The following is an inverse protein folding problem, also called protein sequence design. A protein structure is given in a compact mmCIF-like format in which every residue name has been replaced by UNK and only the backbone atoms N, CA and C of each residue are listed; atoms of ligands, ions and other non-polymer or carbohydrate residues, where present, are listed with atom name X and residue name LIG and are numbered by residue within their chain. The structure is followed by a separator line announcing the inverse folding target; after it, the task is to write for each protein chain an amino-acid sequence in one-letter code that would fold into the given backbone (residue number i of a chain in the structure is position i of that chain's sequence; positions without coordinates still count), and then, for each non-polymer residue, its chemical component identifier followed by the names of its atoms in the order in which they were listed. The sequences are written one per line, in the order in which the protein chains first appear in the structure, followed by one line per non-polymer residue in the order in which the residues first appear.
data_IF_794980420424
#
_entry.id   IF_794980420424
#
_cell.length_a   1.000
_cell.length_b   1.000
_cell.length_c   1.000
_cell.angle_alpha   90.00
_cell.angle_beta   90.00
_cell.angle_gamma   90.00
#
_symmetry.space_group_name_H-M   'P 1'
#
loop_
_entity.id
_entity.type
_entity.pdbx_description
1 polymer ?
#
# COMPACT_ATOMS: atom_id res chain seq x y z
N UNK A 1 -22.09 -38.87 15.75
CA UNK A 1 -21.26 -38.46 15.50
C UNK A 1 -21.80 -36.66 16.15
N UNK A 2 -21.15 -36.22 17.46
CA UNK A 2 -21.69 -35.53 17.70
C UNK A 2 -20.63 -33.99 17.16
N UNK A 3 -21.68 -32.76 16.34
CA UNK A 3 -21.31 -31.73 16.20
C UNK A 3 -20.03 -31.05 16.84
N UNK A 4 -20.60 -31.09 18.13
CA UNK A 4 -19.94 -30.00 18.99
C UNK A 4 -18.06 -30.23 18.61
N UNK A 5 -17.98 -31.45 18.89
CA UNK A 5 -16.41 -31.56 18.63
C UNK A 5 -15.71 -31.04 17.61
N UNK A 6 -16.09 -30.97 16.37
CA UNK A 6 -15.61 -30.05 15.20
C UNK A 6 -15.64 -28.43 15.79
N UNK A 7 -16.58 -28.16 16.37
CA UNK A 7 -16.70 -26.86 17.00
C UNK A 7 -15.22 -26.20 17.73
N UNK A 8 -15.02 -27.18 19.22
CA UNK A 8 -14.11 -26.98 19.31
C UNK A 8 -12.95 -27.11 18.76
N UNK A 9 -12.56 -27.73 17.87
CA UNK A 9 -11.27 -28.00 17.38
C UNK A 9 -10.82 -26.79 15.93
N UNK A 10 -12.34 -26.11 15.71
CA UNK A 10 -11.92 -25.09 15.12
C UNK A 10 -11.88 -23.55 15.85
N UNK A 11 -12.24 -23.53 17.37
CA UNK A 11 -11.70 -22.77 17.98
C UNK A 11 -10.51 -22.45 18.40
N UNK A 12 -9.64 -23.74 18.97
CA UNK A 12 -8.35 -24.01 19.21
C UNK A 12 -7.29 -23.58 17.49
N UNK A 13 -7.72 -24.15 16.64
CA UNK A 13 -7.11 -23.65 15.85
C UNK A 13 -7.12 -22.46 15.52
N UNK A 14 -8.08 -21.66 15.51
CA UNK A 14 -7.96 -20.03 15.52
C UNK A 14 -7.03 -18.86 16.42
N UNK A 15 -7.37 -19.55 17.83
CA UNK A 15 -6.71 -19.29 18.78
C UNK A 15 -4.63 -19.56 18.39
N UNK A 16 -4.79 -20.48 18.12
CA UNK A 16 -3.10 -21.04 17.82
C UNK A 16 -2.44 -20.07 16.51
N UNK A 17 -3.52 -20.02 15.54
CA UNK A 17 -2.95 -19.30 14.37
C UNK A 17 -2.27 -17.86 15.03
N UNK A 18 -3.76 -17.12 15.74
CA UNK A 18 -3.40 -15.57 15.79
C UNK A 18 -2.09 -15.62 16.70
N UNK A 19 -1.89 -16.88 17.72
CA UNK A 19 -0.96 -16.34 18.43
C UNK A 19 0.75 -16.71 17.88
N UNK A 20 0.55 -17.12 16.40
CA UNK A 20 1.93 -17.56 15.76
C UNK A 20 2.12 -16.36 15.08
N UNK A 21 1.46 -16.10 14.65
CA UNK A 21 1.44 -14.32 13.51
C UNK A 21 1.40 -13.10 14.53
N UNK A 22 1.21 -13.31 15.34
CA UNK A 22 1.60 -12.37 16.71
C UNK A 22 3.49 -12.28 17.19
N UNK A 23 3.51 -13.47 17.60
CA UNK A 23 4.64 -13.96 17.80
C UNK A 23 6.06 -13.67 16.60
N UNK A 24 5.63 -14.15 15.15
CA UNK A 24 5.72 -13.88 13.78
C UNK A 24 6.08 -12.13 13.46
N UNK A 25 5.08 -11.32 13.50
CA UNK A 25 5.05 -10.14 13.33
C UNK A 25 5.76 -9.38 14.59
N UNK A 26 5.77 -9.79 15.49
CA UNK A 26 6.99 -9.30 16.64
C UNK A 26 8.34 -9.33 16.69
N UNK A 27 8.96 -10.79 15.52
CA UNK A 27 10.30 -10.94 15.34
C UNK A 27 10.71 -10.66 14.21
N UNK A 28 9.65 -10.15 13.49
CA UNK A 28 9.79 -9.64 12.32
C UNK A 28 10.33 -8.13 12.69
N UNK A 29 9.57 -7.54 13.40
CA UNK A 29 9.71 -6.43 13.77
C UNK A 29 10.98 -6.00 14.68
N UNK A 30 11.59 -6.98 15.40
CA UNK A 30 12.32 -6.87 15.84
C UNK A 30 14.08 -7.40 15.31
N UNK A 31 13.64 -8.29 13.75
CA UNK A 31 14.81 -7.84 13.02
C UNK A 31 14.95 -6.57 12.07
N UNK A 32 13.91 -5.98 11.67
CA UNK A 32 13.60 -4.52 10.61
C UNK A 32 14.54 -3.82 11.79
N UNK A 33 14.17 -3.32 12.85
CA UNK A 33 15.15 -2.60 13.79
C UNK A 33 16.55 -2.76 14.27
N UNK A 34 16.98 -4.03 14.38
CA UNK A 34 18.56 -4.98 14.22
C UNK A 34 19.22 -3.79 12.94
N UNK A 35 18.30 -4.29 11.25
CA UNK A 35 18.45 -3.63 10.50
C UNK A 35 18.53 -2.13 10.11
N UNK A 36 18.27 -1.24 10.95
CA UNK A 36 17.82 0.01 10.72
C UNK A 36 16.55 0.20 10.17
N UNK A 37 15.42 -0.45 9.88
CA UNK A 37 14.37 0.32 9.39
C UNK A 37 13.27 0.00 10.95
N UNK A 38 13.77 1.37 11.49
CA UNK A 38 12.28 1.80 12.45
C UNK A 38 11.08 1.77 12.34
N UNK A 39 11.41 3.20 11.55
CA UNK A 39 9.96 3.77 10.86
C UNK A 39 8.96 3.00 10.20
N UNK A 40 9.39 1.67 9.49
CA UNK A 40 8.59 0.55 9.05
C UNK A 40 8.11 -0.37 10.34
N UNK A 41 8.59 -0.36 11.28
CA UNK A 41 8.49 -1.37 12.40
C UNK A 41 7.46 -0.38 13.03
N UNK A 42 7.82 0.80 13.27
CA UNK A 42 6.97 1.59 13.81
C UNK A 42 5.48 1.77 13.06
N UNK A 43 4.94 1.67 12.01
CA UNK A 43 4.15 1.96 11.13
C UNK A 43 3.16 0.06 11.54
N UNK A 44 4.74 -0.52 11.23
CA UNK A 44 3.51 -2.16 11.53
C UNK A 44 2.69 -2.05 13.08
N UNK A 45 3.69 -1.31 13.93
CA UNK A 45 3.28 -1.65 15.03
C UNK A 45 1.85 -0.70 15.64
N UNK A 46 1.60 0.58 14.75
CA UNK A 46 0.54 1.45 15.07
C UNK A 46 -0.57 0.74 14.24
N UNK A 47 -0.29 -0.10 13.18
CA UNK A 47 -1.20 -0.86 12.66
C UNK A 47 -1.92 -2.49 12.95
N UNK A 48 -1.02 -2.95 13.90
CA UNK A 48 -1.02 -4.03 14.42
C UNK A 48 -2.55 -4.40 15.63
N UNK A 49 -2.77 -3.27 15.76
CA UNK A 49 -4.36 -3.62 16.75
C UNK A 49 -5.38 -3.25 15.64
N UNK A 50 -5.69 -2.83 14.50
CA UNK A 50 -6.25 -2.23 13.62
C UNK A 50 -6.56 -3.42 12.01
N UNK A 51 -5.73 -3.97 11.55
CA UNK A 51 -5.28 -4.36 10.38
C UNK A 51 -5.53 -6.16 10.31
N UNK A 52 -6.57 -7.16 10.13
CA UNK A 52 -6.57 -8.12 10.15
C UNK A 52 -5.43 -8.45 8.82
N UNK A 53 -5.45 -7.80 7.87
CA UNK A 53 -4.36 -8.89 6.86
C UNK A 53 -2.71 -8.44 6.90
N UNK A 54 -2.16 -8.05 8.18
CA UNK A 54 -1.10 -8.24 8.87
C UNK A 54 -0.49 -9.12 10.04
N UNK A 55 -1.88 -9.61 9.94
CA UNK A 55 -2.26 -10.52 10.97
C UNK A 55 -1.92 -12.26 9.75
N UNK A 56 -1.47 -12.14 8.70
CA UNK A 56 -1.37 -13.03 7.83
C UNK A 56 0.29 -13.54 8.34
N UNK A 57 0.53 -14.76 8.69
CA UNK A 57 2.22 -14.86 8.84
C UNK A 57 2.74 -14.92 7.01
N UNK A 58 2.09 -15.23 6.22
CA UNK A 58 2.59 -15.33 4.59
C UNK A 58 2.61 -14.09 3.72
N UNK A 59 3.50 -13.50 4.07
CA UNK A 59 3.64 -11.58 3.84
C UNK A 59 5.02 -11.44 3.66
N UNK A 60 5.57 -10.61 2.74
CA UNK A 60 6.73 -10.19 2.31
C UNK A 60 6.52 -8.54 2.40
N UNK A 61 7.35 -7.64 3.23
CA UNK A 61 7.31 -6.60 3.20
C UNK A 61 8.38 -6.07 2.48
N UNK A 62 8.01 -5.13 2.13
CA UNK A 62 9.55 -4.01 1.02
C UNK A 62 9.77 -2.97 1.58
N UNK A 63 10.51 -2.56 2.28
CA UNK A 63 11.02 -1.51 3.53
C UNK A 63 11.96 -0.20 2.76
N UNK A 64 11.19 0.56 2.56
CA UNK A 64 12.01 1.84 2.13
C UNK A 64 12.49 2.22 3.83
N UNK A 65 14.29 2.84 3.31
CA UNK A 65 14.79 2.86 4.42
C UNK A 65 14.08 4.52 5.24
N UNK A 66 14.54 4.46 6.19
CA UNK A 66 13.70 5.52 7.36
C UNK A 66 13.92 6.84 6.85
N UNK A 67 15.20 6.88 5.78
CA UNK A 67 15.21 8.33 5.03
C UNK A 67 14.49 8.77 4.17
N UNK A 68 14.31 7.22 3.50
CA UNK A 68 13.01 7.89 2.08
C UNK A 68 12.01 7.60 2.67
N UNK A 69 11.31 6.72 4.08
CA UNK A 69 10.31 7.02 4.26
C UNK A 69 9.65 8.14 5.35
N UNK A 70 11.11 8.73 5.38
CA UNK A 70 10.41 9.88 6.09
C UNK A 70 10.41 11.04 5.27
N UNK A 71 10.75 11.16 3.78
CA UNK A 71 10.04 11.72 2.98
C UNK A 71 9.02 11.40 1.87
N UNK A 72 8.24 10.51 2.60
CA UNK A 72 7.36 9.77 1.90
C UNK A 72 5.65 10.39 2.10
N UNK A 73 5.26 10.53 1.31
CA UNK A 73 3.85 11.49 1.32
C UNK A 73 3.02 10.87 1.81
N UNK A 74 2.27 10.09 3.29
CA UNK A 74 1.65 9.46 3.72
C UNK A 74 0.87 10.01 4.41
N UNK A 75 -0.49 10.00 4.03
CA UNK A 75 -1.50 10.97 5.31
C UNK A 75 -1.84 9.83 5.75
N UNK A 76 -1.75 10.26 7.39
CA UNK A 76 -1.79 9.30 8.16
C UNK A 76 -3.48 8.70 8.16
N UNK A 77 -4.63 8.92 7.27
CA UNK A 77 -5.48 8.13 7.15
C UNK A 77 -5.50 6.86 6.22
N UNK A 78 -4.36 6.90 5.54
CA UNK A 78 -3.32 5.77 4.70
C UNK A 78 -2.50 5.16 4.91
N UNK A 79 -2.03 4.84 6.12
CA UNK A 79 -1.01 3.97 6.47
C UNK A 79 -1.02 2.77 6.24
N UNK A 80 -2.54 2.23 6.66
CA UNK A 80 -2.76 1.08 6.21
C UNK A 80 -2.21 0.59 4.54
N UNK A 81 -3.19 1.25 3.33
CA UNK A 81 -2.74 1.66 2.17
C UNK A 81 -1.67 1.60 2.02
N UNK A 82 -0.70 2.27 2.56
CA UNK A 82 0.89 2.64 2.36
C UNK A 82 1.71 1.18 2.50
N UNK A 83 1.51 0.45 4.14
CA UNK A 83 2.00 -0.81 3.93
C UNK A 83 1.26 -1.77 3.05
N UNK A 84 0.41 -2.17 2.95
CA UNK A 84 0.12 -2.39 2.13
C UNK A 84 -0.08 -3.14 0.99
N UNK A 85 0.73 -1.59 0.12
CA UNK A 85 1.27 -1.32 -1.35
C UNK A 85 2.27 -1.68 -1.08
N UNK A 86 3.11 -1.93 0.13
CA UNK A 86 4.87 -2.19 0.16
C UNK A 86 4.88 -3.71 0.36
N UNK A 87 4.04 -4.77 0.58
CA UNK A 87 3.68 -5.89 0.30
C UNK A 87 3.04 -6.96 -0.59
N UNK A 88 3.46 -8.29 -0.37
CA UNK A 88 3.24 -9.34 -1.80
C UNK A 88 2.73 -10.24 -0.57
N UNK A 89 1.24 -10.68 -0.55
CA UNK A 89 0.67 -11.83 0.38
C UNK A 89 1.40 -13.15 0.26
N UNK A 90 2.64 -13.11 0.09
CA UNK A 90 3.51 -14.85 0.09
C UNK A 90 4.93 -14.53 0.67
N UNK A 91 5.13 -15.29 1.31
CA UNK A 91 6.92 -15.48 2.05
C UNK A 91 7.94 -15.27 0.75
N UNK A 92 8.58 -14.51 0.64
CA UNK A 92 9.32 -14.37 -0.39
C UNK A 92 11.06 -14.36 -0.09
N UNK A 93 11.84 -15.50 -0.46
CA UNK A 93 13.08 -14.89 -0.17
C UNK A 93 13.81 -14.37 -1.53
N UNK A 94 15.01 -13.63 -1.13
CA UNK A 94 15.42 -12.78 -2.31
C UNK A 94 15.79 -13.40 -3.69
N UNK A 95 16.53 -15.24 -2.95
CA UNK A 95 16.28 -16.58 -4.13
C UNK A 95 14.98 -16.71 -4.87
N UNK A 96 13.89 -16.60 -4.05
CA UNK A 96 12.57 -16.92 -4.86
C UNK A 96 12.45 -15.42 -5.98
N UNK A 97 12.89 -13.76 -5.61
CA UNK A 97 12.22 -12.74 -6.41
C UNK A 97 13.04 -13.11 -7.60
N UNK A 98 14.45 -13.32 -7.21
CA UNK A 98 15.15 -13.57 -8.83
C UNK A 98 15.05 -14.79 -9.85
N UNK A 99 14.25 -15.67 -9.31
CA UNK A 99 13.41 -16.72 -10.70
C UNK A 99 12.12 -16.30 -11.39
N UNK A 100 11.79 -15.30 -10.96
CA UNK A 100 10.74 -14.37 -11.50
C UNK A 100 11.05 -13.97 -13.24
N UNK A 101 11.12 -14.43 -13.86
CA UNK A 101 10.60 -13.97 -15.42
C UNK A 101 10.88 -12.39 -15.27
N UNK A 102 11.69 -11.75 -16.30
CA UNK A 102 12.06 -10.00 -16.60
C UNK A 102 10.25 -9.25 -16.70
N UNK A 103 9.86 -8.54 -15.54
CA UNK A 103 9.02 -8.09 -15.94
C UNK A 103 7.47 -8.53 -15.58
N UNK A 104 7.45 -9.74 -14.48
CA UNK A 104 6.81 -10.23 -14.09
C UNK A 104 5.95 -9.25 -13.13
N UNK A 105 4.05 -9.74 -13.44
CA UNK A 105 3.54 -8.86 -12.48
C UNK A 105 2.75 -9.76 -10.96
N UNK A 106 3.28 -9.39 -10.00
CA UNK A 106 2.59 -9.74 -8.84
C UNK A 106 1.67 -9.17 -8.04
N UNK A 107 0.63 -9.46 -7.39
CA UNK A 107 -0.12 -8.96 -6.26
C UNK A 107 0.56 -7.95 -5.19
N UNK A 108 0.34 -7.02 -4.93
CA UNK A 108 0.40 -6.25 -3.60
C UNK A 108 -0.38 -6.93 -2.92
N UNK A 109 -0.72 -7.11 -1.44
CA UNK A 109 -1.74 -6.77 -0.42
C UNK A 109 -2.45 -6.16 -0.97
N UNK A 110 -2.50 -5.13 -1.84
CA UNK A 110 -3.82 -4.30 -1.58
C UNK A 110 -4.62 -4.88 -3.02
N UNK A 111 -5.97 -5.27 -2.72
CA UNK A 111 -6.90 -5.57 -4.04
C UNK A 111 -6.54 -4.57 -5.32
N UNK A 112 -6.29 -5.64 -6.34
CA UNK A 112 -5.63 -5.11 -7.92
C UNK A 112 -4.65 -4.28 -8.04
N UNK A 113 -3.86 -3.98 -6.94
CA UNK A 113 -2.81 -3.63 -6.68
C UNK A 113 -1.65 -4.21 -7.37
N UNK A 114 -0.75 -4.08 -8.75
CA UNK A 114 0.30 -5.22 -9.11
C UNK A 114 1.57 -4.54 -8.98
N UNK A 115 2.55 -5.53 -8.59
CA UNK A 115 3.94 -4.97 -8.02
C UNK A 115 4.94 -5.32 -9.53
N UNK A 116 5.22 -4.96 -10.59
CA UNK A 116 5.99 -5.33 -11.91
C UNK A 116 7.66 -5.74 -10.86
N UNK A 117 8.07 -6.99 -10.84
CA UNK A 117 9.20 -7.49 -11.10
C UNK A 117 10.11 -7.56 -12.37
N UNK A 118 11.24 -6.76 -12.32
CA UNK A 118 12.58 -6.53 -13.31
C UNK A 118 13.81 -6.82 -12.49
N UNK A 119 14.71 -7.10 -13.24
CA UNK A 119 15.93 -7.71 -13.28
C UNK A 119 16.51 -6.26 -13.22
N UNK A 120 17.78 -5.40 -12.42
CA UNK A 120 18.18 -4.13 -12.18
C UNK A 120 18.94 -4.13 -12.97
N UNK A 121 19.44 -3.00 -13.46
CA UNK A 121 20.65 -2.91 -14.62
C UNK A 121 21.93 -2.99 -14.05
N UNK A 122 22.12 -2.96 -12.52
CA UNK A 122 23.36 -3.28 -11.78
C UNK A 122 23.66 -4.63 -10.78
N UNK A 123 22.80 -5.74 -11.55
CA UNK A 123 22.41 -7.16 -10.94
C UNK A 123 21.55 -6.88 -9.81
N UNK A 124 20.63 -7.34 -9.31
CA UNK A 124 19.46 -7.75 -8.32
C UNK A 124 18.06 -7.59 -9.07
N UNK A 125 17.25 -7.21 -7.79
CA UNK A 125 15.70 -7.21 -8.05
C UNK A 125 15.17 -5.70 -7.82
N UNK A 126 14.66 -5.40 -8.98
CA UNK A 126 13.78 -4.08 -8.80
C UNK A 126 11.87 -4.45 -8.76
N UNK A 127 10.89 -3.87 -7.99
CA UNK A 127 10.12 -3.78 -7.91
C UNK A 127 9.21 -2.58 -8.05
N UNK A 128 8.25 -2.25 -9.38
CA UNK A 128 8.26 -0.87 -10.06
C UNK A 128 9.75 -0.04 -9.96
N UNK A 129 10.03 1.41 -8.92
CA UNK A 129 10.66 1.75 -9.11
C UNK A 129 11.92 1.96 -8.14
N UNK A 130 11.45 0.74 -7.52
CA UNK A 130 12.27 0.30 -6.23
C UNK A 130 13.19 -0.81 -6.60
N UNK A 131 14.46 -0.23 -6.02
CA UNK A 131 15.51 -1.37 -5.63
C UNK A 131 15.64 -2.35 -4.48
N UNK A 132 16.09 -3.46 -4.44
CA UNK A 132 16.28 -4.46 -3.21
C UNK A 132 17.94 -3.91 -3.27
N UNK A 133 17.78 -3.27 -1.74
CA UNK A 133 19.31 -2.98 -1.14
C UNK A 133 19.48 -3.81 -0.20
N UNK A 134 18.94 -4.06 0.52
CA UNK A 134 19.18 -5.22 1.91
C UNK A 134 17.86 -6.43 1.70
N UNK A 135 18.45 -7.39 1.06
CA UNK A 135 17.63 -8.41 0.88
C UNK A 135 17.34 -9.28 2.42
N UNK A 136 16.71 -10.03 2.32
CA UNK A 136 16.25 -11.03 3.75
C UNK A 136 16.52 -10.48 5.07
N UNK A 137 16.02 -9.31 5.20
CA UNK A 137 16.03 -8.58 6.63
C UNK A 137 15.58 -9.71 7.75
N UNK A 138 13.99 -10.09 7.63
CA UNK A 138 13.73 -10.38 8.41
C UNK A 138 13.57 -12.63 8.47
N UNK A 139 14.37 -13.47 8.77
CA UNK A 139 14.92 -14.63 8.49
C UNK A 139 14.10 -15.13 9.51
N UNK A 140 13.81 -14.92 10.99
CA UNK A 140 13.61 -15.64 11.96
C UNK A 140 11.81 -15.99 11.76
N UNK A 141 11.35 -14.98 11.36
CA UNK A 141 9.77 -15.23 11.26
C UNK A 141 9.24 -16.16 9.95
N UNK A 142 8.27 -16.32 10.09
CA UNK A 142 7.33 -16.65 8.77
C UNK A 142 7.33 -15.50 7.90
N UNK A 143 7.20 -14.42 8.25
CA UNK A 143 7.04 -12.72 7.16
C UNK A 143 8.69 -12.93 6.96
N UNK A 144 8.79 -12.38 5.34
CA UNK A 144 9.66 -12.22 4.97
C UNK A 144 9.79 -10.42 4.50
N UNK A 145 10.77 -9.99 4.69
CA UNK A 145 11.28 -8.75 4.28
C UNK A 145 12.31 -8.43 3.69
N UNK A 146 12.48 -6.96 2.82
CA UNK A 146 13.51 -6.50 2.15
C UNK A 146 13.57 -5.28 2.16
N UNK A 147 14.33 -4.53 2.54
CA UNK A 147 14.50 -3.27 2.42
C UNK A 147 14.98 -2.74 0.81
N UNK A 148 14.12 -1.80 0.53
CA UNK A 148 14.67 -1.00 -0.63
C UNK A 148 14.94 0.23 -0.55
N UNK A 149 15.36 0.66 -2.12
CA UNK A 149 15.77 2.07 -2.38
C UNK A 149 15.41 3.57 -2.54
N UNK A 150 13.76 2.98 -2.58
CA UNK A 150 12.74 4.10 -2.14
C UNK A 150 11.26 3.91 -1.84
N UNK A 151 9.95 4.10 -2.03
CA UNK A 151 8.92 3.90 -1.79
C UNK A 151 8.55 3.56 -3.17
N UNK A 152 7.27 2.25 -3.02
CA UNK A 152 7.21 1.97 -4.14
C UNK A 152 5.86 2.61 -4.84
N UNK A 153 6.26 3.25 -5.64
CA UNK A 153 4.82 4.21 -6.58
C UNK A 153 4.11 3.55 -7.85
N UNK A 154 3.04 3.33 -7.97
CA UNK A 154 2.13 2.75 -8.87
C UNK A 154 1.98 3.84 -9.96
N UNK A 155 1.92 3.05 -11.18
CA UNK A 155 1.33 3.88 -12.31
C UNK A 155 -0.06 4.54 -12.33
N UNK A 156 -0.55 5.17 -12.37
CA UNK A 156 -1.75 5.88 -11.92
C UNK A 156 -2.61 4.98 -13.51
N UNK A 157 -2.69 4.27 -14.14
CA UNK A 157 -2.83 3.40 -15.38
C UNK A 157 -2.88 2.11 -15.02
N UNK A 158 -2.31 1.45 -13.89
CA UNK A 158 -2.06 0.25 -13.51
C UNK A 158 -2.90 -0.08 -12.77
N UNK A 159 -4.29 -0.41 -13.19
CA UNK A 159 -5.72 -0.75 -12.68
C UNK A 159 -6.11 -0.24 -11.75
N UNK A 160 -7.39 1.47 -11.99
CA UNK A 160 -8.38 1.03 -11.01
C UNK A 160 -8.17 1.92 -9.91
N UNK A 161 -8.09 2.71 -9.83
CA UNK A 161 -8.83 3.96 -8.94
C UNK A 161 -10.14 4.61 -9.11
N UNK A 162 -10.70 3.73 -9.32
CA UNK A 162 -12.05 3.69 -9.67
C UNK A 162 -12.72 3.13 -8.75
N UNK A 163 -12.91 3.82 -7.49
CA UNK A 163 -14.11 3.46 -6.14
C UNK A 163 -15.12 4.26 -6.69
N UNK A 164 -16.14 4.48 -7.20
CA UNK A 164 -17.01 5.16 -7.65
C UNK A 164 -17.47 6.35 -6.80
N UNK A 165 -16.92 7.18 -7.04
CA UNK A 165 -17.15 8.30 -6.09
C UNK A 165 -19.05 8.69 -5.94
N UNK A 166 -19.37 8.38 -5.20
CA UNK A 166 -20.93 8.31 -4.84
C UNK A 166 -20.42 10.24 -4.59
N UNK A 167 -20.72 11.06 -5.95
CA UNK A 167 -21.15 12.17 -6.31
C UNK A 167 -22.57 12.79 -5.64
N UNK A 168 -22.19 13.54 -4.29
CA UNK A 168 -23.52 13.77 -3.63
C UNK A 168 -24.17 14.80 -4.92
N UNK A 169 -25.36 14.70 -4.83
CA UNK A 169 -25.93 15.32 -6.32
C UNK A 169 -26.14 17.18 -6.10
N UNK A 170 -25.46 16.83 -4.86
CA UNK A 170 -25.74 18.91 -4.10
C UNK A 170 -24.09 19.45 -4.65
N UNK A 171 -23.12 18.67 -5.13
CA UNK A 171 -21.94 19.35 -5.57
C UNK A 171 -22.16 19.65 -7.17
N UNK A 172 -22.71 19.04 -8.04
CA UNK A 172 -22.65 19.47 -9.39
C UNK A 172 -23.68 20.51 -9.09
N UNK A 173 -24.80 20.68 -8.47
CA UNK A 173 -25.48 22.02 -8.46
C UNK A 173 -25.22 23.37 -8.16
N UNK A 174 -23.61 23.31 -7.42
CA UNK A 174 -23.05 24.64 -6.61
C UNK A 174 -22.01 24.55 -8.14
N UNK A 175 -21.31 24.14 -8.75
CA UNK A 175 -20.51 24.50 -9.51
C UNK A 175 -21.52 25.13 -11.15
N UNK A 176 -22.37 24.60 -11.09
CA UNK A 176 -23.48 24.93 -12.50
C UNK A 176 -24.34 26.44 -11.98
N UNK A 177 -24.24 26.47 -10.79
CA UNK A 177 -24.99 28.22 -10.32
C UNK A 177 -23.34 29.16 -10.60
N UNK A 178 -22.48 28.61 -10.24
CA UNK A 178 -21.11 29.32 -10.57
C UNK A 178 -20.88 29.60 -12.04
N UNK A 179 -21.04 28.37 -12.43
CA UNK A 179 -20.63 28.71 -14.45
C UNK A 179 -21.91 29.97 -14.80
N UNK A 180 -23.06 29.66 -14.12
CA UNK A 180 -24.05 30.37 -14.92
C UNK A 180 -23.98 32.41 -14.24
N UNK A 181 -23.53 32.42 -12.92
CA UNK A 181 -23.03 33.71 -12.34
C UNK A 181 -21.85 34.67 -13.00
N UNK A 182 -21.06 33.68 -13.74
CA UNK A 182 -20.32 33.89 -14.38
C UNK A 182 -20.54 34.97 -15.92
N UNK A 183 -21.49 33.93 -16.41
CA UNK A 183 -21.87 34.79 -17.74
C UNK A 183 -22.71 35.76 -17.65
N UNK A 184 -23.41 35.92 -16.53
CA UNK A 184 -24.48 36.93 -16.35
C UNK A 184 -23.37 38.49 -16.23
N UNK A 185 -22.56 38.10 -15.47
CA UNK A 185 -21.65 39.67 -15.43
C UNK A 185 -21.67 39.99 -16.87
N UNK A 186 -20.61 39.30 -17.64
CA UNK A 186 -20.38 39.47 -18.63
C UNK A 186 -20.93 40.48 -20.25
N UNK A 187 -22.41 39.83 -19.87
CA UNK A 187 -23.07 40.31 -20.77
C UNK A 187 -23.76 41.83 -20.61
N UNK A 188 -23.43 42.01 -19.56
CA UNK A 188 -23.82 43.55 -18.59
C UNK A 188 -23.23 44.72 -19.26
N UNK A 189 -21.76 44.63 -19.66
CA UNK A 189 -20.73 45.23 -19.77
C UNK A 189 -20.48 45.74 -20.86
N UNK A 190 -21.19 45.23 -22.20
CA UNK A 190 -20.97 45.91 -23.98
C UNK A 190 -22.06 46.05 -24.21
N UNK A 191 -22.71 47.04 -23.86
CA UNK A 191 -24.29 47.60 -24.56
C UNK A 191 -24.48 49.57 -23.99
N UNK A 192 -23.09 49.96 -23.96
CA UNK A 192 -23.27 51.63 -23.87
C UNK A 192 -21.96 52.35 -24.26
N UNK A 193 -21.94 52.08 -25.66
CA UNK A 193 -21.53 52.86 -26.65
C UNK A 193 -21.63 53.10 -27.71
N UNK A 194 -23.05 53.55 -28.18
CA UNK A 194 -23.28 53.98 -29.98
C UNK A 194 -23.80 55.80 -29.53
N UNK A 195 -23.61 56.01 -30.52
CA UNK A 195 -24.05 57.69 -30.85
C UNK A 195 -23.96 58.91 -29.79
N UNK A 196 -23.97 60.27 -29.77
CA UNK A 196 -23.23 60.82 -31.47
C UNK A 196 -22.29 61.83 -30.87
N UNK A 197 -21.55 61.82 -32.18
CA UNK A 197 -21.50 63.46 -32.99
C UNK A 197 -20.78 63.26 -33.94
#
# INVERSE_FOLDING_TARGET
MAPWFFVLLFLVAKAHATMTNQIDLQAAMDEMRLKSYHGFAILLKILNSTTKTLQNSNITFFMPTDQELSQADISPDRLEEFVLSHSIPTALLLNNLLHFPNGTLVPSSIPNRMIRITNCRKMGVCLNNARIITPNVCLTSSIRCHGISTAISYDKTSFSDTLPAKQSSAEIIVQRNEIKGAKSLQSGAMKKNRSLH
#
